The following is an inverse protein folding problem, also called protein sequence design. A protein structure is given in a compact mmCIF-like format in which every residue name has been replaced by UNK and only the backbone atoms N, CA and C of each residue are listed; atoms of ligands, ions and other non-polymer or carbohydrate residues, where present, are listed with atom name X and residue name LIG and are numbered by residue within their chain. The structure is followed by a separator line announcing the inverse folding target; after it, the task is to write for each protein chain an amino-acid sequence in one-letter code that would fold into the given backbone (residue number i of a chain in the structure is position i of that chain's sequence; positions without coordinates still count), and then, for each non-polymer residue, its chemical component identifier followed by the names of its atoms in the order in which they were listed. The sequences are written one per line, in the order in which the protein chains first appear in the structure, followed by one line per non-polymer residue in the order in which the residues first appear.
data_IF_892393320397
#
_entry.id   IF_892393320397
#
_cell.length_a   1.000
_cell.length_b   1.000
_cell.length_c   1.000
_cell.angle_alpha   90.00
_cell.angle_beta   90.00
_cell.angle_gamma   90.00
#
_symmetry.space_group_name_H-M   'P 1'
#
loop_
_entity.id
_entity.type
_entity.pdbx_description
1 polymer ?
#
# COMPACT_ATOMS: atom_id res chain seq x y z
N UNK A 1 -36.86 -47.21 -22.01
CA UNK A 1 -37.01 -45.75 -21.72
C UNK A 1 -36.28 -44.35 -20.53
N UNK A 2 -35.27 -44.81 -20.59
CA UNK A 2 -34.36 -43.61 -19.72
C UNK A 2 -34.29 -42.05 -20.01
N UNK A 3 -34.95 -41.54 -18.94
CA UNK A 3 -34.97 -39.80 -19.18
C UNK A 3 -33.99 -39.39 -18.66
N UNK A 4 -32.86 -38.64 -20.02
CA UNK A 4 -31.91 -37.71 -19.37
C UNK A 4 -32.19 -36.53 -19.04
N UNK A 5 -32.00 -36.39 -17.82
CA UNK A 5 -31.92 -34.59 -17.38
C UNK A 5 -30.80 -33.71 -17.79
N UNK A 6 -30.98 -32.91 -18.65
CA UNK A 6 -29.65 -31.95 -19.31
C UNK A 6 -29.77 -30.75 -17.92
N UNK A 7 -28.54 -31.19 -17.74
CA UNK A 7 -27.73 -30.15 -16.97
C UNK A 7 -27.61 -29.02 -17.54
N UNK A 8 -27.48 -27.64 -17.21
CA UNK A 8 -26.89 -26.51 -17.84
C UNK A 8 -26.35 -26.11 -17.04
N UNK A 9 -25.00 -26.22 -17.73
CA UNK A 9 -23.80 -25.85 -17.07
C UNK A 9 -23.47 -23.72 -17.76
N UNK A 10 -23.74 -22.93 -16.83
CA UNK A 10 -23.38 -21.73 -17.68
C UNK A 10 -22.46 -21.01 -17.49
N UNK A 11 -21.58 -20.81 -18.89
CA UNK A 11 -20.22 -20.69 -18.91
C UNK A 11 -20.34 -19.34 -19.16
N UNK A 12 -19.96 -18.91 -17.35
CA UNK A 12 -19.82 -17.21 -17.64
C UNK A 12 -18.32 -16.88 -18.35
N UNK A 13 -18.13 -16.13 -19.28
CA UNK A 13 -17.43 -15.88 -19.88
C UNK A 13 -16.73 -14.48 -19.16
N UNK A 14 -15.11 -14.70 -18.69
CA UNK A 14 -14.51 -13.51 -18.31
C UNK A 14 -13.98 -12.65 -19.33
N UNK A 15 -13.98 -11.52 -19.97
CA UNK A 15 -13.99 -10.62 -20.85
C UNK A 15 -12.79 -9.80 -20.33
N UNK A 16 -11.79 -9.97 -20.55
CA UNK A 16 -10.79 -8.36 -20.01
C UNK A 16 -11.31 -7.29 -20.17
N UNK A 17 -11.87 -6.30 -18.90
CA UNK A 17 -12.15 -4.98 -19.59
C UNK A 17 -10.96 -4.31 -19.06
N UNK A 18 -10.53 -3.37 -19.96
CA UNK A 18 -9.50 -2.43 -19.76
C UNK A 18 -10.09 -0.93 -18.72
N UNK A 19 -9.67 -0.63 -18.00
CA UNK A 19 -9.38 0.50 -17.03
C UNK A 19 -10.20 1.86 -18.20
N UNK A 20 -12.23 1.46 -18.40
CA UNK A 20 -12.62 2.63 -18.41
C UNK A 20 -13.65 3.05 -16.98
N UNK A 21 -13.52 4.28 -17.52
CA UNK A 21 -14.56 4.98 -15.72
C UNK A 21 -16.15 4.20 -15.72
N UNK A 22 -16.36 3.08 -15.81
CA UNK A 22 -18.11 2.27 -15.86
C UNK A 22 -17.75 1.34 -14.66
N UNK A 23 -18.48 1.64 -14.02
CA UNK A 23 -19.09 1.56 -12.54
C UNK A 23 -19.89 0.16 -12.74
N UNK A 24 -19.21 -0.97 -13.12
CA UNK A 24 -19.28 -2.40 -13.46
C UNK A 24 -19.83 -2.55 -12.26
N UNK A 25 -21.23 -2.14 -11.22
CA UNK A 25 -22.06 -2.68 -9.82
C UNK A 25 -21.72 -4.44 -10.06
N UNK A 26 -20.99 -5.23 -9.76
CA UNK A 26 -21.76 -6.72 -9.59
C UNK A 26 -22.60 -6.84 -8.12
N UNK A 27 -24.01 -6.56 -8.26
CA UNK A 27 -25.08 -6.99 -7.16
C UNK A 27 -25.14 -8.19 -6.47
N UNK A 28 -24.90 -8.82 -5.64
CA UNK A 28 -25.18 -9.63 -4.78
C UNK A 28 -25.99 -9.43 -3.86
N UNK A 29 -27.14 -9.17 -4.06
CA UNK A 29 -27.83 -9.34 -3.11
C UNK A 29 -28.70 -10.55 -2.26
N UNK A 30 -28.17 -10.52 -0.65
CA UNK A 30 -28.53 -11.65 0.11
C UNK A 30 -29.96 -11.92 -0.06
N UNK A 31 -30.54 -13.04 0.19
CA UNK A 31 -31.99 -13.53 0.31
C UNK A 31 -32.18 -13.20 2.00
N UNK A 32 -33.17 -12.74 2.54
CA UNK A 32 -33.06 -12.63 3.56
C UNK A 32 -32.97 -14.08 4.60
N UNK A 33 -32.62 -14.49 5.20
CA UNK A 33 -32.42 -15.68 6.47
C UNK A 33 -32.83 -14.80 7.52
N UNK A 34 -33.68 -15.35 8.13
CA UNK A 34 -34.04 -14.73 9.71
C UNK A 34 -33.50 -16.04 10.26
N UNK A 35 -32.15 -15.99 10.71
CA UNK A 35 -31.97 -16.76 12.04
C UNK A 35 -31.04 -16.09 13.15
N UNK A 36 -31.49 -15.89 14.29
CA UNK A 36 -30.44 -15.62 15.67
C UNK A 36 -29.64 -17.19 15.59
N UNK A 37 -28.19 -17.09 15.07
CA UNK A 37 -27.46 -18.17 15.66
C UNK A 37 -27.05 -17.68 17.38
N UNK A 38 -27.42 -18.53 17.98
CA UNK A 38 -26.89 -18.66 19.53
C UNK A 38 -25.47 -19.12 19.59
N UNK A 39 -24.85 -18.59 20.28
CA UNK A 39 -23.06 -18.92 20.31
C UNK A 39 -22.23 -18.93 19.07
N UNK A 40 -21.14 -19.15 19.35
CA UNK A 40 -19.57 -18.83 18.62
C UNK A 40 -19.76 -20.07 17.21
N UNK A 41 -19.25 -19.44 16.09
CA UNK A 41 -18.98 -20.35 15.20
C UNK A 41 -18.14 -19.93 14.56
N UNK A 42 -17.28 -20.48 13.52
CA UNK A 42 -16.01 -20.21 12.21
C UNK A 42 -16.62 -20.31 11.59
N UNK A 43 -16.66 -19.73 10.52
CA UNK A 43 -16.89 -20.49 9.18
C UNK A 43 -15.88 -19.80 8.21
N UNK A 44 -15.30 -21.07 7.31
CA UNK A 44 -14.33 -20.61 6.30
C UNK A 44 -14.92 -20.58 5.05
N UNK A 45 -14.64 -19.25 4.16
CA UNK A 45 -15.31 -19.19 3.04
C UNK A 45 -14.47 -18.31 2.39
N UNK A 46 -14.15 -18.43 0.48
CA UNK A 46 -13.72 -18.47 -0.14
C UNK A 46 -14.21 -17.04 -1.32
N UNK A 47 -12.97 -16.26 -2.14
CA UNK A 47 -13.53 -15.92 -3.16
C UNK A 47 -11.78 -15.25 -4.12
N UNK A 48 -12.50 -15.22 -5.50
CA UNK A 48 -11.63 -15.13 -5.65
C UNK A 48 -10.81 -13.04 -6.10
N UNK A 49 -9.75 -13.23 -5.80
CA UNK A 49 -9.47 -11.49 -5.82
C UNK A 49 -8.36 -11.45 -7.31
N UNK A 50 -7.07 -10.37 -6.80
CA UNK A 50 -6.52 -10.35 -8.01
C UNK A 50 -5.25 -11.26 -8.97
N UNK A 51 -4.53 -11.78 -7.53
CA UNK A 51 -4.12 -13.65 -7.44
C UNK A 51 -4.25 -14.35 -7.64
N UNK A 52 -6.10 -14.98 -7.39
CA UNK A 52 -6.26 -16.10 -7.53
C UNK A 52 -7.43 -16.37 -6.23
N UNK A 53 -7.65 -17.11 -5.60
CA UNK A 53 -8.73 -17.29 -5.15
C UNK A 53 -7.74 -17.53 -3.52
N UNK A 54 -8.58 -17.11 -2.33
CA UNK A 54 -8.22 -16.13 -1.33
C UNK A 54 -9.48 -16.87 -0.08
N UNK A 55 -8.77 -17.29 0.69
CA UNK A 55 -9.82 -18.06 1.68
C UNK A 55 -9.73 -16.98 2.98
N UNK A 56 -10.95 -16.74 3.93
CA UNK A 56 -10.83 -16.05 4.87
C UNK A 56 -11.68 -17.02 5.86
N UNK A 57 -11.27 -17.37 7.35
CA UNK A 57 -12.19 -17.60 8.44
C UNK A 57 -12.96 -16.32 9.54
N UNK A 58 -14.31 -16.69 9.69
CA UNK A 58 -14.86 -15.99 9.64
C UNK A 58 -15.76 -16.26 11.14
N UNK A 59 -15.20 -15.58 12.10
CA UNK A 59 -15.89 -15.91 13.45
C UNK A 59 -17.51 -15.08 13.98
N UNK A 60 -18.31 -15.68 13.71
CA UNK A 60 -19.42 -15.18 14.31
C UNK A 60 -20.26 -15.41 15.87
N UNK A 61 -20.63 -14.36 16.29
CA UNK A 61 -20.34 -14.72 18.05
C UNK A 61 -22.30 -13.72 18.12
N UNK A 62 -22.90 -14.12 18.82
CA UNK A 62 -24.43 -14.00 18.36
C UNK A 62 -25.03 -13.24 17.31
N UNK A 63 -24.74 -13.53 16.52
CA UNK A 63 -24.98 -13.32 15.41
C UNK A 63 -24.21 -11.44 14.70
N UNK A 64 -23.03 -11.90 15.52
CA UNK A 64 -22.21 -10.33 14.75
C UNK A 64 -21.04 -11.20 14.66
N UNK A 65 -20.10 -10.21 13.88
CA UNK A 65 -18.67 -10.68 12.99
C UNK A 65 -17.98 -10.50 14.26
N UNK A 66 -17.40 -11.36 15.02
CA UNK A 66 -16.67 -11.36 16.08
C UNK A 66 -15.06 -11.26 15.68
N UNK A 67 -14.43 -11.78 14.34
CA UNK A 67 -13.21 -11.45 13.75
C UNK A 67 -13.45 -12.13 12.28
N UNK A 68 -12.65 -11.62 11.67
CA UNK A 68 -12.14 -12.47 10.07
C UNK A 68 -10.18 -13.02 10.50
N UNK A 69 -10.31 -13.87 10.11
CA UNK A 69 -8.72 -14.56 9.77
C UNK A 69 -8.37 -14.79 8.06
N UNK A 70 -7.06 -14.05 7.70
CA UNK A 70 -6.71 -14.17 6.04
C UNK A 70 -6.26 -15.87 6.44
N UNK A 71 -6.91 -16.84 5.59
CA UNK A 71 -5.92 -18.03 5.48
C UNK A 71 -5.25 -18.09 4.16
N UNK A 72 -5.34 -19.55 3.66
CA UNK A 72 -4.43 -19.85 2.41
C UNK A 72 -4.83 -18.84 1.31
N UNK A 73 -3.78 -17.97 0.21
CA UNK A 73 -4.48 -16.87 -0.69
C UNK A 73 -3.25 -17.16 -1.56
N UNK A 74 -3.70 -16.14 -3.26
CA UNK A 74 -2.47 -16.02 -4.26
C UNK A 74 -2.67 -14.88 -4.60
N UNK A 75 -3.08 -14.08 -3.49
CA UNK A 75 -2.93 -12.56 -3.63
C UNK A 75 -0.98 -11.98 -3.29
N UNK A 76 -0.58 -10.94 -4.16
CA UNK A 76 0.31 -10.38 -3.89
C UNK A 76 0.98 -10.13 -2.76
N UNK A 77 1.95 -10.60 -1.74
CA UNK A 77 1.71 -10.55 -0.33
C UNK A 77 1.95 -9.26 0.14
N UNK A 78 2.65 -8.51 -0.63
CA UNK A 78 2.65 -7.17 -0.08
C UNK A 78 1.63 -6.44 -0.27
N UNK A 79 0.70 -6.35 -1.17
CA UNK A 79 -0.74 -5.99 -1.25
C UNK A 79 -1.49 -6.70 0.01
N UNK A 80 -1.87 -7.76 0.02
CA UNK A 80 -2.87 -8.11 0.67
C UNK A 80 -2.40 -8.09 2.65
N UNK A 81 -1.19 -8.34 2.70
CA UNK A 81 -0.72 -8.30 4.02
C UNK A 81 -0.67 -6.50 4.69
N UNK A 82 -0.90 -5.79 3.87
CA UNK A 82 -1.07 -4.49 4.20
C UNK A 82 -3.03 -3.99 4.29
N UNK A 83 -3.16 -4.99 2.62
CA UNK A 83 -4.85 -4.25 2.98
C UNK A 83 -5.80 -5.01 3.91
N UNK A 84 -5.73 -6.27 4.05
CA UNK A 84 -6.06 -7.32 4.98
C UNK A 84 -6.21 -6.65 5.95
N UNK A 85 -5.35 -6.19 6.79
CA UNK A 85 -6.28 -5.41 8.34
C UNK A 85 -6.88 -3.87 7.97
N UNK A 86 -6.80 -3.49 7.29
CA UNK A 86 -7.44 -2.13 7.14
C UNK A 86 -8.94 -2.89 6.85
N UNK A 87 -9.05 -3.35 5.89
CA UNK A 87 -10.66 -4.04 5.81
C UNK A 87 -11.40 -4.86 6.69
N UNK A 88 -10.25 -5.74 7.59
CA UNK A 88 -10.74 -6.45 8.27
C UNK A 88 -11.41 -5.19 9.10
N UNK A 89 -10.51 -3.89 9.76
CA UNK A 89 -10.61 -3.26 10.64
C UNK A 89 -12.20 -2.55 10.29
N UNK A 90 -12.48 -1.96 9.21
CA UNK A 90 -13.84 -1.37 8.63
C UNK A 90 -14.78 -2.48 8.83
N UNK A 91 -14.50 -3.68 8.77
CA UNK A 91 -15.58 -4.54 8.72
C UNK A 91 -16.08 -4.94 10.45
N UNK A 92 -15.18 -5.13 10.82
CA UNK A 92 -15.39 -5.44 12.64
C UNK A 92 -16.33 -4.08 13.18
N UNK A 93 -15.44 -2.73 12.77
CA UNK A 93 -15.93 -1.36 13.15
C UNK A 93 -17.99 -1.46 13.31
N UNK A 94 -18.17 -1.67 11.95
CA UNK A 94 -19.68 -1.33 11.32
C UNK A 94 -20.22 -2.56 11.43
N UNK A 95 -19.49 -4.08 11.49
CA UNK A 95 -20.06 -5.05 11.72
C UNK A 95 -20.71 -5.67 10.50
N UNK A 96 -20.49 -5.24 8.84
CA UNK A 96 -20.77 -5.50 7.66
C UNK A 96 -19.72 -5.43 7.02
N UNK A 97 -19.58 -6.48 5.93
CA UNK A 97 -19.02 -6.45 4.61
C UNK A 97 -19.10 -5.58 3.73
N UNK A 98 -20.05 -4.74 3.83
CA UNK A 98 -20.09 -3.55 2.98
C UNK A 98 -19.96 -2.27 3.06
N UNK A 99 -18.96 -2.08 3.31
CA UNK A 99 -17.38 -1.49 3.13
C UNK A 99 -16.30 -0.44 2.30
N UNK A 100 -16.17 0.30 2.41
CA UNK A 100 -14.79 0.75 1.09
C UNK A 100 -13.67 -0.52 1.28
N UNK A 101 -13.61 -0.30 -0.06
CA UNK A 101 -12.12 -1.40 -0.57
C UNK A 101 -11.03 -0.31 -0.44
N UNK A 102 -9.71 -0.63 0.23
CA UNK A 102 -8.95 -0.23 0.44
C UNK A 102 -8.12 -0.19 -0.92
N UNK A 103 -7.73 1.22 -1.19
CA UNK A 103 -7.45 2.02 -2.48
C UNK A 103 -6.13 1.16 -2.80
N UNK A 104 -5.40 1.06 -4.06
CA UNK A 104 -3.94 0.70 -4.45
C UNK A 104 -4.24 -1.11 -4.05
N UNK A 105 -5.66 -1.45 -3.66
CA UNK A 105 -5.86 -2.94 -3.22
C UNK A 105 -7.48 -3.47 -3.63
N UNK A 106 -7.97 -2.59 -4.58
CA UNK A 106 -9.35 -2.78 -4.71
C UNK A 106 -10.34 -4.42 -4.69
N UNK A 107 -9.60 -4.92 -5.69
CA UNK A 107 -9.31 -6.65 -6.11
C UNK A 107 -9.16 -7.54 -4.78
N UNK A 108 -8.30 -6.93 -4.18
CA UNK A 108 -8.09 -7.96 -3.00
C UNK A 108 -8.95 -8.19 -1.97
N UNK A 109 -9.28 -6.11 -1.27
CA UNK A 109 -10.22 -6.40 -0.62
C UNK A 109 -11.92 -6.36 -0.94
N UNK A 110 -12.33 -6.25 -2.31
CA UNK A 110 -13.46 -7.19 -2.76
C UNK A 110 -13.88 -8.53 -2.53
N UNK A 111 -12.21 -9.24 -2.78
CA UNK A 111 -12.65 -11.06 -2.42
C UNK A 111 -12.69 -10.87 -1.13
N UNK A 112 -12.10 -10.19 -0.13
CA UNK A 112 -12.38 -10.58 1.27
C UNK A 112 -13.25 -10.00 1.51
N UNK A 113 -14.55 -9.06 1.57
CA UNK A 113 -15.79 -8.91 1.67
C UNK A 113 -16.82 -9.76 1.10
N UNK A 114 -16.21 -10.12 -0.18
CA UNK A 114 -17.04 -11.21 -0.63
C UNK A 114 -17.27 -12.48 -0.07
N UNK A 115 -15.88 -12.84 0.47
CA UNK A 115 -15.48 -13.83 0.93
C UNK A 115 -16.44 -13.91 2.81
N UNK A 116 -16.66 -12.65 3.27
CA UNK A 116 -17.15 -12.30 4.77
C UNK A 116 -18.71 -12.30 4.43
N UNK A 117 -19.59 -12.08 3.48
CA UNK A 117 -20.05 -12.40 2.56
C UNK A 117 -21.55 -13.42 2.95
N UNK A 118 -20.25 -14.33 1.63
CA UNK A 118 -20.27 -15.81 1.75
C UNK A 118 -21.07 -16.36 2.89
N UNK A 119 -19.76 -15.83 4.41
CA UNK A 119 -19.45 -16.37 5.46
C UNK A 119 -20.72 -16.28 6.71
N UNK A 120 -21.06 -15.45 6.47
CA UNK A 120 -22.29 -14.57 7.00
C UNK A 120 -23.85 -15.41 6.62
N UNK A 121 -23.64 -15.07 5.26
CA UNK A 121 -25.25 -16.09 4.21
C UNK A 121 -25.24 -17.69 4.47
N UNK A 122 -23.86 -17.98 4.88
CA UNK A 122 -23.53 -19.58 5.07
C UNK A 122 -24.45 -19.78 6.96
N UNK A 123 -23.83 -19.08 7.75
CA UNK A 123 -24.01 -18.74 9.45
C UNK A 123 -25.39 -18.37 9.57
N UNK A 124 -26.56 -17.98 8.53
CA UNK A 124 -27.75 -17.23 8.17
C UNK A 124 -27.65 -15.72 9.14
N UNK A 125 -26.86 -15.25 8.90
CA UNK A 125 -26.85 -14.37 9.28
C UNK A 125 -27.13 -12.78 8.36
N UNK A 126 -27.99 -12.08 8.85
CA UNK A 126 -28.15 -10.94 7.77
C UNK A 126 -27.09 -9.82 8.19
N UNK A 127 -26.37 -8.96 7.23
CA UNK A 127 -25.97 -7.72 6.79
C UNK A 127 -26.43 -7.01 6.65
N UNK A 128 -26.54 -5.22 6.71
CA UNK A 128 -26.64 -3.98 6.22
C UNK A 128 -25.68 -3.41 4.87
N UNK A 129 -26.02 -3.35 3.95
CA UNK A 129 -25.39 -2.78 2.60
C UNK A 129 -25.54 -3.57 1.97
N UNK A 130 -24.68 -3.02 0.77
CA UNK A 130 -24.17 -3.62 -0.56
C UNK A 130 -22.70 -4.11 -0.72
N UNK A 131 -21.90 -5.05 -1.14
CA UNK A 131 -20.75 -5.45 -1.25
C UNK A 131 -20.22 -4.98 -2.71
N UNK A 132 -19.45 -3.80 -2.74
CA UNK A 132 -18.80 -3.08 -3.89
C UNK A 132 -17.77 -3.07 -4.04
N UNK A 133 -17.10 -2.86 -5.52
CA UNK A 133 -15.40 -2.57 -5.21
C UNK A 133 -15.14 -1.10 -4.93
N UNK A 134 -16.16 -0.78 -4.96
CA UNK A 134 -15.97 1.01 -4.48
C UNK A 134 -14.89 1.28 -3.40
N UNK A 135 -13.77 1.92 -3.88
CA UNK A 135 -12.80 2.50 -2.60
C UNK A 135 -13.14 3.93 -2.53
N UNK A 136 -12.25 3.62 -0.88
CA UNK A 136 -12.78 5.40 -0.08
C UNK A 136 -12.61 6.47 -1.11
N UNK A 137 -13.10 7.54 -1.29
CA UNK A 137 -12.98 9.01 -2.10
C UNK A 137 -13.09 10.04 -1.29
N UNK A 138 -12.05 11.00 -1.56
CA UNK A 138 -12.38 12.29 -1.09
C UNK A 138 -13.51 13.33 -1.26
N UNK A 139 -13.58 13.99 0.03
CA UNK A 139 -14.98 15.01 -0.76
C UNK A 139 -14.43 16.04 -1.31
N UNK A 140 -15.78 16.21 -2.33
CA UNK A 140 -15.13 17.62 -3.44
C UNK A 140 -15.82 18.78 -2.35
N UNK A 141 -16.48 18.32 -1.02
CA UNK A 141 -17.07 19.73 -0.17
C UNK A 141 -16.19 19.23 1.17
N UNK A 142 -14.67 19.13 1.37
CA UNK A 142 -14.69 18.72 3.05
C UNK A 142 -14.75 19.60 4.15
N UNK A 143 -15.23 19.11 5.16
CA UNK A 143 -15.44 20.26 6.23
C UNK A 143 -14.13 20.60 6.55
N UNK A 144 -13.91 21.78 7.43
CA UNK A 144 -12.44 22.36 7.62
C UNK A 144 -12.79 22.15 9.21
N UNK A 145 -11.87 21.17 9.51
CA UNK A 145 -11.34 21.27 11.12
C UNK A 145 -10.05 21.94 11.70
N UNK A 146 -9.23 21.51 13.01
CA UNK A 146 -8.58 22.58 13.42
C UNK A 146 -6.94 21.80 13.36
N UNK A 147 -6.31 23.06 12.48
CA UNK A 147 -4.89 22.88 12.13
C UNK A 147 -4.11 21.89 12.88
N UNK A 148 -3.03 21.54 12.49
CA UNK A 148 -1.96 20.43 13.36
C UNK A 148 -0.66 21.44 13.32
N UNK A 149 0.36 21.00 14.12
CA UNK A 149 1.70 21.76 13.98
C UNK A 149 2.95 20.70 13.80
N UNK A 150 3.19 20.76 13.31
CA UNK A 150 4.76 19.56 12.56
C UNK A 150 6.13 20.28 12.35
N UNK A 151 7.50 19.87 12.96
CA UNK A 151 8.59 20.74 12.69
C UNK A 151 8.84 19.99 10.96
N UNK A 152 8.22 19.12 10.63
CA UNK A 152 8.36 18.57 8.94
C UNK A 152 7.10 17.96 8.98
N UNK A 153 6.45 18.33 7.18
CA UNK A 153 5.78 17.47 6.63
C UNK A 153 6.12 17.39 5.54
N UNK A 154 5.53 16.00 5.19
CA UNK A 154 5.98 15.09 4.04
C UNK A 154 4.99 15.09 3.17
N UNK A 155 4.96 14.72 1.66
CA UNK A 155 3.49 14.52 1.27
C UNK A 155 3.65 13.34 0.08
N UNK A 156 3.65 11.99 0.51
CA UNK A 156 3.70 10.73 -0.05
C UNK A 156 4.26 10.09 0.91
N UNK A 157 3.80 8.69 1.11
CA UNK A 157 4.10 8.24 1.75
C UNK A 157 4.88 6.71 1.16
N UNK A 158 5.44 6.51 -0.38
CA UNK A 158 6.53 6.03 -0.95
C UNK A 158 8.03 5.76 -0.27
N UNK A 159 8.29 4.99 -1.01
CA UNK A 159 10.04 4.94 -0.74
C UNK A 159 10.81 6.30 0.04
N UNK A 160 10.75 7.49 -1.23
CA UNK A 160 11.50 8.65 -1.28
C UNK A 160 10.68 8.98 0.66
N UNK A 161 9.67 9.70 0.43
CA UNK A 161 9.24 10.14 2.09
C UNK A 161 9.68 8.99 3.20
N UNK A 162 9.42 8.20 2.84
CA UNK A 162 9.86 7.32 4.56
C UNK A 162 11.37 7.06 4.96
N UNK A 163 11.80 7.46 3.61
CA UNK A 163 13.79 7.41 3.87
C UNK A 163 13.73 9.02 4.30
N UNK A 164 13.38 10.16 4.02
CA UNK A 164 13.41 11.31 4.07
C UNK A 164 12.73 11.60 6.03
N UNK A 165 11.72 10.97 5.92
CA UNK A 165 11.24 10.86 7.51
C UNK A 165 12.07 10.02 8.44
N UNK A 166 12.69 8.91 7.88
CA UNK A 166 13.73 8.17 8.75
C UNK A 166 14.92 9.06 9.24
N UNK A 167 15.42 9.58 7.98
CA UNK A 167 16.56 10.23 8.22
C UNK A 167 16.62 11.49 9.22
N UNK A 168 15.59 12.09 8.80
CA UNK A 168 15.45 13.51 9.95
C UNK A 168 15.26 12.70 11.50
N UNK A 169 14.52 11.79 11.27
CA UNK A 169 14.67 10.82 12.83
C UNK A 169 15.45 10.77 13.12
N UNK A 170 16.50 9.94 12.57
CA UNK A 170 18.06 9.55 12.47
C UNK A 170 18.85 10.71 13.30
N UNK A 171 18.77 11.72 12.46
CA UNK A 171 19.32 13.27 13.17
C UNK A 171 18.96 14.10 14.37
N UNK A 172 17.21 13.92 14.48
CA UNK A 172 16.63 14.82 15.18
C UNK A 172 15.68 13.69 16.00
N UNK A 173 15.69 12.79 16.65
CA UNK A 173 14.86 12.11 17.80
C UNK A 173 13.42 12.67 17.56
N UNK A 174 13.44 13.61 18.31
CA UNK A 174 12.43 14.75 18.97
C UNK A 174 11.60 15.51 17.70
N UNK A 175 12.05 15.50 16.41
CA UNK A 175 11.37 15.73 15.47
C UNK A 175 9.88 15.27 15.75
N UNK A 176 9.01 16.26 15.11
CA UNK A 176 7.70 15.90 15.17
C UNK A 176 7.38 15.99 13.43
N UNK A 177 7.53 14.60 12.85
CA UNK A 177 7.31 14.43 11.61
C UNK A 177 6.22 14.16 11.18
N UNK A 178 5.59 14.36 10.47
CA UNK A 178 4.04 13.42 9.69
C UNK A 178 4.28 13.44 8.35
N UNK A 179 3.89 12.53 7.69
CA UNK A 179 4.11 11.81 6.49
C UNK A 179 2.39 11.85 6.03
N UNK A 180 1.82 12.56 4.74
CA UNK A 180 0.82 12.43 4.08
C UNK A 180 0.81 10.97 3.15
N UNK A 181 0.11 10.26 3.30
CA UNK A 181 -0.59 9.43 1.82
C UNK A 181 -1.72 9.60 1.77
N UNK A 182 -1.75 9.73 0.07
CA UNK A 182 -3.36 9.78 -0.46
C UNK A 182 -4.26 8.57 -0.24
N UNK A 183 -3.70 7.27 -0.67
CA UNK A 183 -3.85 6.09 -0.40
C UNK A 183 -4.59 5.98 0.88
N UNK A 184 -5.34 4.46 1.22
CA UNK A 184 -5.74 3.67 2.26
C UNK A 184 -4.04 3.18 3.03
N UNK A 185 -3.00 2.44 2.45
CA UNK A 185 -1.97 2.44 2.67
C UNK A 185 -0.95 2.87 1.82
N UNK A 186 0.21 2.19 2.92
CA UNK A 186 1.76 2.86 2.14
C UNK A 186 2.14 2.16 1.15
N UNK A 187 2.50 3.08 0.43
CA UNK A 187 2.68 2.46 -1.56
C UNK A 187 3.92 3.05 -2.23
N UNK A 188 3.81 2.96 -3.34
CA UNK A 188 3.88 3.99 -4.14
C UNK A 188 5.31 2.71 -5.41
N UNK A 189 5.17 3.61 -6.71
CA UNK A 189 6.24 2.92 -7.73
C UNK A 189 7.23 2.49 -7.25
N UNK A 190 8.09 2.37 -6.62
CA UNK A 190 8.81 2.17 -5.96
C UNK A 190 9.02 0.88 -5.24
N UNK A 191 7.63 0.33 -4.82
CA UNK A 191 7.07 -0.55 -4.26
C UNK A 191 6.94 -1.83 -5.27
N UNK A 192 6.28 -1.42 -6.42
CA UNK A 192 5.64 -2.53 -6.95
C UNK A 192 6.62 -2.71 -8.27
N UNK A 193 7.18 -1.42 -8.75
CA UNK A 193 7.99 -1.59 -10.16
C UNK A 193 9.27 -1.89 -9.88
N UNK A 194 10.08 -1.89 -8.97
CA UNK A 194 10.95 -2.05 -8.89
C UNK A 194 11.49 -3.63 -8.40
N UNK A 195 11.75 -4.12 -9.17
CA UNK A 195 12.52 -5.82 -9.23
C UNK A 195 13.90 -5.79 -8.42
N UNK A 196 14.12 -4.54 -8.91
CA UNK A 196 16.00 -4.82 -8.35
C UNK A 196 16.28 -3.09 -7.64
N UNK A 197 17.54 -3.41 -6.99
CA UNK A 197 17.57 -2.03 -6.39
C UNK A 197 18.49 -1.88 -6.60
N UNK A 198 19.62 -0.48 -6.74
CA UNK A 198 19.93 0.35 -7.05
C UNK A 198 21.27 0.46 -6.13
N UNK A 199 22.41 -0.18 -5.80
CA UNK A 199 23.69 0.63 -4.78
C UNK A 199 24.51 -0.34 -5.08
N UNK A 200 25.87 0.39 -4.47
CA UNK A 200 27.49 -0.30 -4.62
C UNK A 200 27.75 -0.25 -3.54
N UNK A 201 29.33 -0.84 -3.36
CA UNK A 201 29.80 -0.94 -2.30
C UNK A 201 28.92 -1.92 -1.25
N UNK A 202 28.51 -2.91 -1.74
CA UNK A 202 27.49 -3.85 -1.17
C UNK A 202 28.19 -5.24 -0.87
N UNK A 203 27.76 -6.01 0.48
CA UNK A 203 27.84 -6.99 0.73
C UNK A 203 27.75 -8.25 0.05
N UNK A 204 26.81 -7.71 -0.67
CA UNK A 204 26.14 -9.06 -1.78
C UNK A 204 27.28 -8.99 -3.10
N UNK A 205 27.65 -7.56 -3.50
CA UNK A 205 28.71 -7.33 -4.42
C UNK A 205 30.39 -8.03 -3.85
N UNK A 206 30.60 -8.19 -2.67
CA UNK A 206 32.12 -8.16 -1.94
C UNK A 206 31.57 -10.50 -1.87
N UNK A 207 30.61 -10.66 -1.70
CA UNK A 207 30.79 -11.73 -1.92
C UNK A 207 30.88 -12.60 -2.87
N UNK A 208 30.03 -11.54 -4.25
CA UNK A 208 30.29 -12.21 -5.36
C UNK A 208 31.66 -11.65 -6.25
N UNK A 209 32.12 -11.12 -5.31
CA UNK A 209 33.55 -10.72 -6.51
C UNK A 209 33.25 -9.58 -7.51
N UNK A 210 31.96 -9.10 -7.28
CA UNK A 210 31.68 -7.90 -7.96
C UNK A 210 31.43 -6.55 -7.57
N UNK A 211 32.22 -5.89 -7.32
CA UNK A 211 32.98 -4.43 -7.01
C UNK A 211 32.43 -3.27 -7.77
N UNK A 212 31.09 -2.41 -7.86
CA UNK A 212 31.23 -1.53 -8.88
C UNK A 212 31.49 -0.24 -7.99
N UNK A 213 31.99 0.56 -8.51
CA UNK A 213 32.84 1.58 -7.99
C UNK A 213 31.89 3.02 -8.49
N UNK A 214 32.05 4.13 -7.51
CA UNK A 214 31.19 4.88 -7.72
C UNK A 214 32.26 5.87 -8.89
N UNK A 215 32.90 5.85 -9.42
CA UNK A 215 33.45 6.09 -10.83
C UNK A 215 32.50 5.19 -11.89
N UNK A 216 32.37 4.29 -11.65
CA UNK A 216 31.83 3.19 -12.81
C UNK A 216 30.88 3.72 -12.96
N UNK A 217 30.10 3.39 -11.78
CA UNK A 217 28.58 3.91 -11.68
C UNK A 217 27.79 5.30 -12.56
N UNK A 218 29.10 6.50 -11.98
CA UNK A 218 28.81 7.58 -13.07
C UNK A 218 29.37 7.62 -14.28
N UNK A 219 30.04 6.73 -14.91
CA UNK A 219 30.30 6.85 -16.30
C UNK A 219 29.45 6.06 -16.65
N UNK A 220 28.31 5.06 -16.49
CA UNK A 220 27.45 4.32 -16.81
C UNK A 220 26.10 5.42 -17.26
N UNK A 221 25.90 6.46 -16.03
CA UNK A 221 24.50 7.02 -16.13
C UNK A 221 25.32 8.84 -16.86
N UNK A 222 26.49 9.01 -17.02
CA UNK A 222 26.73 10.59 -18.11
C UNK A 222 26.13 10.92 -18.48
N UNK A 223 25.84 9.62 -19.40
CA UNK A 223 25.31 10.65 -21.05
C UNK A 223 23.97 10.70 -20.70
N UNK A 224 23.55 10.43 -19.89
CA UNK A 224 21.91 10.23 -19.63
C UNK A 224 21.04 11.92 -19.27
N UNK A 225 21.90 13.25 -19.42
CA UNK A 225 21.83 14.20 -19.71
C UNK A 225 21.82 14.83 -18.02
N UNK A 226 22.03 14.13 -17.03
CA UNK A 226 22.41 14.94 -15.62
C UNK A 226 23.49 15.34 -15.53
N UNK A 227 23.54 16.03 -14.41
CA UNK A 227 24.66 17.26 -14.37
C UNK A 227 25.45 16.19 -13.36
N UNK A 228 27.50 16.72 -13.39
CA UNK A 228 28.12 15.84 -12.90
C UNK A 228 28.34 15.65 -11.69
N UNK A 229 27.94 17.09 -10.92
CA UNK A 229 27.21 17.25 -9.40
C UNK A 229 26.68 16.38 -8.70
N UNK A 230 25.61 15.92 -9.54
CA UNK A 230 24.23 15.39 -8.93
C UNK A 230 24.44 13.98 -8.75
N UNK A 231 25.24 13.40 -10.17
CA UNK A 231 25.59 11.90 -10.20
C UNK A 231 26.65 11.86 -9.36
N UNK A 232 27.77 12.26 -9.01
CA UNK A 232 28.70 12.27 -7.91
C UNK A 232 28.14 12.43 -6.40
N UNK A 233 27.14 13.04 -6.44
CA UNK A 233 26.21 13.41 -4.87
C UNK A 233 25.41 11.60 -4.94
N UNK A 234 24.61 11.33 -5.49
CA UNK A 234 23.97 10.05 -5.82
C UNK A 234 24.68 8.76 -5.70
N UNK A 235 25.55 8.48 -6.62
CA UNK A 235 26.97 7.78 -6.21
C UNK A 235 27.50 7.36 -5.02
N UNK A 236 28.01 8.79 -4.11
CA UNK A 236 27.94 8.50 -3.21
C UNK A 236 27.06 8.11 -1.98
N UNK A 237 25.88 8.58 -2.53
CA UNK A 237 24.44 7.72 -1.25
C UNK A 237 24.88 6.37 -1.63
N UNK A 238 24.43 5.83 -3.02
CA UNK A 238 24.31 4.86 -3.40
C UNK A 238 25.77 3.74 -2.70
N UNK A 239 26.96 4.08 -2.15
CA UNK A 239 27.93 3.89 -2.14
C UNK A 239 27.89 3.42 -0.11
N UNK A 240 26.84 3.89 0.35
CA UNK A 240 26.04 3.88 1.99
C UNK A 240 24.99 3.15 2.25
N UNK A 241 24.41 2.84 0.65
CA UNK A 241 23.18 2.47 0.94
C UNK A 241 22.58 0.70 1.40
N UNK A 242 23.46 0.21 1.63
CA UNK A 242 23.48 -1.30 1.73
C UNK A 242 23.51 -1.17 3.40
N UNK A 243 24.81 -0.30 3.99
CA UNK A 243 24.71 -0.59 5.58
C UNK A 243 23.45 0.20 5.67
N UNK A 244 23.22 1.31 5.69
CA UNK A 244 21.95 2.32 6.19
C UNK A 244 20.57 1.30 5.82
N UNK A 245 20.09 0.44 4.79
CA UNK A 245 19.15 -0.86 4.38
C UNK A 245 19.78 -1.30 5.80
N UNK A 246 20.64 -2.21 6.33
CA UNK A 246 20.90 -3.76 6.89
C UNK A 246 20.82 -2.87 8.77
N UNK A 247 21.14 -1.58 8.80
CA UNK A 247 20.71 -1.10 10.14
C UNK A 247 19.24 -1.15 10.24
N UNK A 248 18.51 -0.99 9.50
CA UNK A 248 16.96 -1.06 9.33
C UNK A 248 16.64 -2.21 9.60
N UNK A 249 17.56 -3.39 9.27
CA UNK A 249 17.32 -4.88 8.96
C UNK A 249 16.58 -5.49 7.70
N UNK A 250 17.11 -4.54 6.30
CA UNK A 250 16.65 -4.78 5.40
C UNK A 250 17.87 -5.66 4.66
N UNK A 251 17.86 -6.76 4.25
CA UNK A 251 19.07 -6.71 3.57
C UNK A 251 18.85 -7.37 2.05
N UNK A 252 19.50 -6.98 0.86
CA UNK A 252 19.45 -7.54 -0.38
C UNK A 252 20.65 -7.82 -0.66
N UNK A 253 20.71 -9.85 -0.14
CA UNK A 253 22.03 -10.57 -0.56
C UNK A 253 22.22 -11.10 -2.12
N UNK A 254 21.24 -10.98 -3.11
CA UNK A 254 21.49 -11.37 -4.44
C UNK A 254 21.68 -10.14 -5.49
N UNK A 255 22.74 -10.37 -5.68
CA UNK A 255 23.78 -9.51 -6.89
C UNK A 255 22.75 -10.01 -8.30
N UNK A 256 22.25 -9.09 -8.98
CA UNK A 256 21.15 -9.53 -9.97
C UNK A 256 22.33 -8.83 -11.41
N UNK A 257 22.66 -9.41 -12.17
CA UNK A 257 22.96 -9.18 -13.52
C UNK A 257 24.77 -9.48 -13.56
N UNK A 258 25.60 -9.77 -13.00
CA UNK A 258 26.91 -10.28 -12.84
C UNK A 258 27.66 -9.08 -13.06
N UNK A 259 28.76 -9.48 -13.47
CA UNK A 259 30.04 -8.46 -13.65
C UNK A 259 29.38 -7.19 -13.83
N UNK A 260 29.27 -6.38 -13.33
CA UNK A 260 29.43 -4.56 -13.36
C UNK A 260 28.30 -4.05 -13.04
N UNK A 261 27.34 -5.13 -12.55
CA UNK A 261 26.13 -4.73 -11.70
C UNK A 261 25.27 -4.12 -10.48
N UNK A 262 24.86 -3.26 -10.52
CA UNK A 262 24.37 -2.40 -9.30
C UNK A 262 23.72 -2.98 -8.53
N UNK A 263 22.53 -4.11 -9.19
CA UNK A 263 21.70 -4.58 -9.04
C UNK A 263 21.12 -4.93 -8.09
N UNK A 264 20.21 -5.23 -6.96
CA UNK A 264 20.08 -6.36 -5.96
C UNK A 264 18.86 -6.67 -5.68
N UNK A 265 18.71 -7.74 -5.40
CA UNK A 265 17.44 -8.33 -4.70
C UNK A 265 17.74 -8.85 -3.21
N UNK A 266 16.84 -8.91 -3.00
CA UNK A 266 16.57 -9.68 -1.00
C UNK A 266 17.43 -11.40 -1.73
N UNK A 267 16.18 -11.70 -2.34
CA UNK A 267 15.96 -13.41 -2.68
C UNK A 267 16.02 -13.42 -4.59
N UNK A 268 15.95 -14.85 -5.12
CA UNK A 268 16.23 -15.31 -6.57
C UNK A 268 15.10 -14.50 -6.78
N UNK A 269 13.45 -14.64 -6.10
CA UNK A 269 11.89 -14.60 -6.74
C UNK A 269 11.36 -13.14 -5.59
N UNK A 270 12.43 -12.59 -4.93
CA UNK A 270 11.20 -11.48 -4.12
C UNK A 270 12.05 -9.57 -4.77
N UNK A 271 10.89 -9.46 -4.99
CA UNK A 271 10.82 -7.42 -5.23
C UNK A 271 12.18 -6.64 -4.25
N UNK A 272 13.17 -6.82 -4.66
CA UNK A 272 14.10 -5.33 -3.86
C UNK A 272 12.53 -4.16 -3.44
N UNK A 273 12.06 -3.92 -4.20
CA UNK A 273 11.12 -2.35 -3.54
C UNK A 273 10.11 -3.14 -2.60
N UNK A 274 9.47 -4.24 -2.19
CA UNK A 274 8.56 -4.92 -1.33
C UNK A 274 9.27 -4.31 -0.30
N UNK A 275 10.92 -5.05 0.01
CA UNK A 275 11.34 -5.29 1.10
C UNK A 275 11.99 -4.16 1.62
N UNK A 276 12.93 -3.77 0.46
CA UNK A 276 13.20 -1.85 1.17
C UNK A 276 11.72 -0.95 1.67
N UNK A 277 10.55 -1.40 1.13
CA UNK A 277 9.64 -0.41 1.11
C UNK A 277 8.78 -0.84 2.33
N UNK A 278 8.83 -2.60 2.77
CA UNK A 278 8.60 -2.48 4.15
C UNK A 278 9.16 -2.92 5.30
N UNK A 279 10.76 -2.67 5.34
CA UNK A 279 11.69 -1.92 5.98
C UNK A 279 11.31 -0.57 6.69
N UNK A 280 11.44 0.15 5.50
CA UNK A 280 10.87 1.44 6.13
C UNK A 280 9.88 1.98 6.47
N UNK A 281 8.69 1.93 6.02
CA UNK A 281 7.46 1.08 6.74
C UNK A 281 7.63 1.30 8.79
N UNK A 282 8.62 -0.42 8.30
CA UNK A 282 8.31 -0.45 9.84
C UNK A 282 9.39 0.61 10.72
N UNK A 283 10.97 0.92 10.53
CA UNK A 283 11.59 1.87 10.61
C UNK A 283 10.57 2.97 11.47
N UNK A 284 10.50 3.50 10.23
CA UNK A 284 9.44 4.89 10.31
C UNK A 284 8.50 4.89 11.97
N UNK A 285 7.63 3.96 11.82
CA UNK A 285 6.89 3.50 12.95
C UNK A 285 7.42 3.22 14.03
N UNK A 286 8.62 2.80 13.93
CA UNK A 286 9.53 2.22 15.11
C UNK A 286 10.13 3.93 15.73
N UNK A 287 10.10 4.81 14.97
CA UNK A 287 11.11 5.91 14.99
C UNK A 287 9.98 6.90 15.55
N UNK A 288 8.87 6.66 15.42
CA UNK A 288 7.43 7.50 16.53
C UNK A 288 7.35 8.59 14.71
N UNK A 289 7.02 8.25 13.79
CA UNK A 289 6.76 8.96 12.77
C UNK A 289 5.12 8.83 12.33
N UNK A 290 4.78 10.25 12.15
CA UNK A 290 2.86 10.20 12.21
C UNK A 290 3.09 10.18 10.44
N UNK A 291 2.08 8.87 10.31
CA UNK A 291 1.67 8.49 9.19
C UNK A 291 0.32 8.43 9.30
N UNK A 292 -0.26 9.48 7.89
CA UNK A 292 -1.14 9.93 7.79
C UNK A 292 -2.28 9.75 6.56
N UNK A 293 -2.41 8.06 6.58
CA UNK A 293 -2.94 7.17 5.33
C UNK A 293 -4.29 7.93 4.97
N UNK A 294 -4.94 7.74 3.94
CA UNK A 294 -6.32 8.40 3.10
C UNK A 294 -6.15 10.13 3.14
N UNK A 295 -4.70 10.86 3.44
CA UNK A 295 -4.73 12.09 3.46
C UNK A 295 -3.77 12.14 2.11
N UNK A 296 -4.88 13.24 1.44
CA UNK A 296 -3.86 14.01 0.50
C UNK A 296 -3.48 15.20 0.58
N UNK A 297 -2.26 15.48 0.15
CA UNK A 297 -2.00 16.83 0.05
C UNK A 297 -2.10 17.70 -1.33
N UNK A 298 -2.75 18.67 -1.11
CA UNK A 298 -4.42 19.67 -1.91
C UNK A 298 -3.79 21.14 -1.97
N UNK A 299 -2.95 22.10 -1.23
CA UNK A 299 -2.22 23.06 -1.58
C UNK A 299 -0.94 23.06 -0.51
N UNK A 300 -0.18 24.19 -0.55
CA UNK A 300 0.82 25.19 0.11
C UNK A 300 -0.09 25.93 1.32
N UNK A 301 0.30 25.91 2.33
CA UNK A 301 0.24 27.20 3.13
C UNK A 301 1.17 27.97 3.22
N UNK A 302 1.03 29.66 2.69
CA UNK A 302 2.19 30.14 2.35
C UNK A 302 1.86 31.52 3.22
N UNK A 303 3.25 31.88 3.57
CA UNK A 303 3.20 33.36 4.34
C UNK A 303 4.13 34.28 3.19
N UNK A 304 3.27 34.86 2.25
CA UNK A 304 4.03 35.55 0.74
C UNK A 304 4.32 34.50 -0.17
N UNK A 305 6.00 34.53 -0.08
CA UNK A 305 6.91 33.98 -1.18
C UNK A 305 7.34 32.25 -0.09
N UNK A 306 6.83 32.13 0.98
CA UNK A 306 7.46 31.13 1.82
C UNK A 306 6.57 30.12 2.04
N UNK A 307 6.50 28.94 2.29
CA UNK A 307 5.81 27.80 2.03
C UNK A 307 6.08 27.64 3.62
N UNK A 308 4.85 27.12 4.24
CA UNK A 308 4.90 27.44 6.01
C UNK A 308 4.01 26.24 6.35
N UNK A 309 4.17 25.14 5.49
CA UNK A 309 3.28 23.67 5.57
C UNK A 309 2.37 23.33 4.45
N UNK A 310 1.55 22.65 4.39
CA UNK A 310 0.46 22.00 3.98
C UNK A 310 -0.63 21.55 4.05
N UNK A 311 -1.54 21.95 2.93
CA UNK A 311 -3.08 22.14 3.03
C UNK A 311 -3.53 20.28 2.86
N UNK A 312 -4.51 19.99 3.77
CA UNK A 312 -4.67 18.37 3.24
C UNK A 312 -6.44 18.20 3.50
N UNK A 313 -6.74 17.05 2.77
CA UNK A 313 -7.99 16.21 2.67
C UNK A 313 -7.87 14.98 3.06
N UNK A 314 -8.69 14.64 3.54
CA UNK A 314 -8.50 13.27 4.18
C UNK A 314 -10.21 12.31 3.75
N UNK A 315 -9.91 11.22 3.28
CA UNK A 315 -11.12 10.24 2.88
C UNK A 315 -12.46 10.27 4.01
N UNK A 316 -12.49 10.30 5.46
CA UNK A 316 -13.11 10.95 6.34
C UNK A 316 -13.88 12.18 6.03
N UNK A 317 -13.49 13.34 4.74
CA UNK A 317 -13.97 14.50 4.56
C UNK A 317 -13.43 15.42 4.87
N UNK A 318 -12.57 16.03 5.72
CA UNK A 318 -12.11 16.92 6.44
C UNK A 318 -10.87 17.35 5.67
N UNK A 319 -10.68 18.81 6.00
CA UNK A 319 -9.61 19.47 5.29
C UNK A 319 -9.07 20.40 6.21
N UNK A 320 -7.81 20.57 6.47
CA UNK A 320 -6.88 21.28 7.39
C UNK A 320 -5.59 21.65 7.20
N UNK A 321 -5.21 22.67 7.81
CA UNK A 321 -3.77 22.68 7.08
C UNK A 321 -2.51 21.98 8.17
N UNK A 322 -1.53 21.00 7.95
CA UNK A 322 -0.27 20.94 8.94
C UNK A 322 0.82 21.74 8.69
N UNK A 323 1.08 22.93 9.76
CA UNK A 323 1.65 23.76 9.86
C UNK A 323 3.24 23.46 10.01
N UNK A 324 4.25 23.36 9.17
CA UNK A 324 5.75 23.16 9.35
C UNK A 324 6.57 24.08 8.79
N UNK A 325 7.54 24.56 9.44
CA UNK A 325 8.55 25.28 9.11
C UNK A 325 8.93 24.29 7.67
N UNK A 326 8.96 23.13 7.41
CA UNK A 326 10.10 22.51 6.25
C UNK A 326 9.01 21.66 5.75
N UNK A 327 8.24 21.46 4.30
CA UNK A 327 7.69 20.77 3.72
C UNK A 327 8.74 20.33 2.40
N UNK A 328 8.27 18.77 2.27
CA UNK A 328 9.15 18.31 1.34
C UNK A 328 7.83 17.43 0.66
N UNK A 329 7.75 17.74 -0.86
CA UNK A 329 7.05 17.18 -1.69
C UNK A 329 7.73 15.58 -2.30
N UNK A 330 7.27 14.58 -2.49
CA UNK A 330 7.59 12.88 -2.45
C UNK A 330 6.65 12.34 -2.70
N UNK A 331 5.83 13.20 -3.96
CA UNK A 331 4.73 12.65 -4.48
C UNK A 331 4.98 11.50 -5.73
N UNK A 332 6.17 11.38 -6.05
CA UNK A 332 6.38 10.66 -7.17
C UNK A 332 6.33 11.32 -8.54
N UNK A 333 6.39 10.44 -9.66
CA UNK A 333 6.46 11.02 -10.98
C UNK A 333 5.17 11.86 -11.50
N UNK A 334 5.73 12.45 -11.85
CA UNK A 334 4.30 13.21 -13.13
C UNK A 334 4.31 13.39 -14.21
N UNK A 335 5.47 12.46 -15.26
CA UNK A 335 5.49 12.01 -15.90
C UNK A 335 3.86 12.09 -17.10
N UNK A 336 2.72 11.18 -16.29
CA UNK A 336 1.41 10.79 -16.71
C UNK A 336 0.75 12.25 -16.63
N UNK A 337 1.10 12.94 -15.97
CA UNK A 337 0.05 14.54 -15.98
C UNK A 337 0.45 15.28 -17.40
N UNK A 338 -0.69 15.64 -18.15
CA UNK A 338 -1.24 15.88 -19.48
C UNK A 338 -1.49 17.27 -19.33
N UNK A 339 -1.73 18.34 -18.28
CA UNK A 339 -1.62 19.72 -17.99
C UNK A 339 -0.25 20.04 -18.24
#
# INVERSE_FOLDING_TARGET
MKKFKTMLVAMLLATAVGCSNDNTTVTITPAPTTGTTEGSQVISAKANGYGGELNVDVTVEDGKIADIVLGDNHETNVVIDRAFPVIRERILEVNTPAVDSVSAATFSSFAVKQAVASALDEAGVAYEGEVTMAASAFSENPTKVDDVNADVVIIGGGPSGLAAAISIKQANADANVIVCEKLDILSGNGKFDMNYFDMINSKAEEANGNIVTEEDLIADYKDGGESEARLKAWAADESTMDAWLRDMGVELNFNYGGEGSSSHMAEDDQYAGEVVQAGLERTANELGVTILTGTKGVDFVMDGKKVTGAVVSNTKGETYNILAPYTLVATGGFCSNKE
#
